data_IF_900239953635
#
_entry.id   IF_900239953635
#
_cell.length_a   1.000
_cell.length_b   1.000
_cell.length_c   1.000
_cell.angle_alpha   90.00
_cell.angle_beta   90.00
_cell.angle_gamma   90.00
#
_symmetry.space_group_name_H-M   'P 1'
#
loop_
_entity.id
_entity.type
_entity.pdbx_description
1 polymer ?
#
# COMPACT_ATOMS: atom_id res chain seq x y z
N UNK A 1 11.29 -24.51 23.91
CA UNK A 1 10.16 -24.26 23.81
C UNK A 1 9.30 -23.80 22.52
N UNK A 2 9.15 -23.85 21.46
CA UNK A 2 9.39 -23.22 20.00
C UNK A 2 7.95 -22.09 20.26
N UNK A 3 8.03 -21.05 20.28
CA UNK A 3 7.81 -20.20 20.19
C UNK A 3 6.46 -20.13 19.20
N UNK A 4 4.98 -20.36 19.07
CA UNK A 4 4.18 -20.36 18.03
C UNK A 4 4.32 -19.44 17.20
N UNK A 5 4.91 -19.92 16.04
CA UNK A 5 5.56 -19.04 14.97
C UNK A 5 3.95 -18.54 14.45
N UNK A 6 3.66 -17.22 14.43
CA UNK A 6 2.62 -15.75 14.25
C UNK A 6 2.59 -16.39 13.07
N UNK A 7 1.34 -17.37 12.35
CA UNK A 7 1.37 -17.76 11.16
C UNK A 7 0.66 -16.98 10.74
N UNK A 8 0.94 -15.41 9.78
CA UNK A 8 0.52 -14.45 8.97
C UNK A 8 0.93 -15.74 7.60
N UNK A 9 -0.29 -16.25 6.86
CA UNK A 9 0.25 -17.46 5.78
C UNK A 9 0.50 -16.81 4.20
N UNK A 10 0.18 -15.61 4.13
CA UNK A 10 0.64 -14.90 3.24
C UNK A 10 0.21 -13.09 3.42
N UNK A 11 0.97 -12.51 4.14
CA UNK A 11 1.38 -10.99 4.27
C UNK A 11 0.88 -10.42 3.39
N UNK A 12 1.58 -10.28 1.79
CA UNK A 12 1.25 -9.74 0.64
C UNK A 12 -0.44 -9.89 0.01
N UNK A 13 -0.86 -11.01 -0.14
CA UNK A 13 -2.13 -11.55 -0.42
C UNK A 13 -3.24 -10.36 0.50
N UNK A 14 -2.80 -10.41 2.14
CA UNK A 14 -3.43 -9.73 3.05
C UNK A 14 -3.13 -8.23 2.74
N UNK A 15 -2.42 -7.89 2.67
CA UNK A 15 -1.98 -6.31 2.20
C UNK A 15 -2.37 -6.00 0.77
N UNK A 16 -2.37 -6.84 -0.17
CA UNK A 16 -3.19 -6.55 -1.35
C UNK A 16 -4.65 -6.20 -1.32
N UNK A 17 -4.98 -7.47 -0.65
CA UNK A 17 -6.58 -6.99 -0.37
C UNK A 17 -7.29 -6.02 0.78
N UNK A 18 -5.95 -5.83 1.61
CA UNK A 18 -6.68 -4.42 2.50
C UNK A 18 -5.91 -3.08 2.00
N UNK A 19 -5.21 -3.05 1.03
CA UNK A 19 -5.60 -1.67 0.25
C UNK A 19 -6.66 -1.34 -0.86
N UNK A 20 -7.22 -2.39 -0.86
CA UNK A 20 -8.89 -2.38 -1.89
C UNK A 20 -10.07 -2.31 -1.19
N UNK A 21 -10.00 -2.92 -0.01
CA UNK A 21 -11.33 -2.47 1.35
C UNK A 21 -11.02 -1.10 1.65
N UNK A 22 -9.79 -1.04 2.02
CA UNK A 22 -9.43 0.33 2.49
C UNK A 22 -10.13 1.67 2.05
N UNK A 23 -9.91 1.41 0.73
CA UNK A 23 -10.94 2.76 0.16
C UNK A 23 -12.08 2.76 0.43
N UNK A 24 -12.73 1.81 1.39
CA UNK A 24 -13.82 2.36 2.25
C UNK A 24 -13.80 3.19 3.13
N UNK A 25 -12.43 2.87 4.10
CA UNK A 25 -11.92 3.33 5.59
C UNK A 25 -11.17 3.93 5.01
N UNK A 26 -10.90 5.22 5.15
CA UNK A 26 -9.14 5.86 5.10
C UNK A 26 -8.12 5.84 6.34
N UNK A 27 -9.04 5.38 7.64
CA UNK A 27 -7.85 5.18 8.27
C UNK A 27 -7.78 3.70 8.67
N UNK A 28 -8.62 2.79 8.07
CA UNK A 28 -7.88 1.50 7.59
C UNK A 28 -6.51 1.44 6.46
N UNK A 29 -7.08 2.06 5.54
CA UNK A 29 -6.28 2.69 4.68
C UNK A 29 -4.87 2.86 4.64
N UNK A 30 -5.10 4.11 6.33
CA UNK A 30 -3.75 4.68 6.01
C UNK A 30 -2.61 3.88 7.09
N UNK A 31 -3.53 3.01 8.34
CA UNK A 31 -3.16 1.93 8.79
C UNK A 31 -2.16 0.69 8.62
N UNK A 32 -2.77 0.39 7.53
CA UNK A 32 -2.10 -0.44 6.46
C UNK A 32 -0.94 0.17 5.93
N UNK A 33 -1.08 1.39 5.54
CA UNK A 33 0.29 2.25 4.75
C UNK A 33 1.19 2.12 5.88
N UNK A 34 0.86 2.66 6.99
CA UNK A 34 1.57 2.42 8.01
C UNK A 34 2.37 1.08 8.67
N UNK A 35 1.49 0.20 8.28
CA UNK A 35 1.95 -1.26 8.67
C UNK A 35 3.14 -1.24 7.65
N UNK A 36 2.61 -1.48 6.53
CA UNK A 36 4.20 -1.82 5.12
C UNK A 36 5.58 -1.10 5.51
N UNK A 37 5.06 0.49 6.10
CA UNK A 37 6.53 1.03 6.36
C UNK A 37 7.12 0.46 7.74
N UNK A 38 6.75 -0.10 8.56
CA UNK A 38 6.77 -0.75 9.84
C UNK A 38 7.44 -2.48 9.23
N UNK A 39 6.88 -3.16 8.05
CA UNK A 39 6.74 -4.64 8.26
C UNK A 39 7.58 -5.15 6.89
N UNK A 40 7.83 -4.18 6.45
CA UNK A 40 8.18 -4.48 4.71
C UNK A 40 9.78 -5.03 5.07
N UNK A 41 10.26 -5.39 5.87
CA UNK A 41 11.08 -6.65 5.68
C UNK A 41 10.45 -8.03 5.82
N UNK A 42 9.08 -8.26 6.60
CA UNK A 42 8.72 -9.22 6.61
C UNK A 42 7.82 -9.79 5.18
N UNK A 43 7.77 -8.94 4.16
CA UNK A 43 7.21 -9.10 2.68
C UNK A 43 8.39 -9.65 1.75
N UNK A 44 7.55 -10.89 1.45
CA UNK A 44 8.24 -11.20 -0.11
C UNK A 44 8.07 -10.70 -1.53
N UNK A 45 9.17 -9.40 -1.69
CA UNK A 45 9.08 -8.84 -2.57
C UNK A 45 8.79 -9.78 -4.30
N UNK A 46 8.70 -10.98 -4.40
CA UNK A 46 8.77 -12.18 -5.31
C UNK A 46 7.54 -12.62 -5.86
N UNK A 47 6.93 -12.56 -4.07
CA UNK A 47 5.30 -13.40 -4.05
C UNK A 47 4.84 -11.72 -4.55
N UNK A 48 4.99 -10.71 -4.01
CA UNK A 48 4.25 -8.77 -4.22
C UNK A 48 4.18 -9.11 -5.55
N UNK A 49 4.85 -9.14 -6.58
CA UNK A 49 5.53 -8.99 -7.98
C UNK A 49 4.38 -10.10 -8.65
N UNK A 50 4.40 -11.79 -8.44
CA UNK A 50 3.35 -12.65 -8.45
C UNK A 50 2.20 -11.97 -8.59
N UNK A 51 1.27 -11.48 -7.31
CA UNK A 51 0.23 -11.06 -6.70
C UNK A 51 -0.06 -9.85 -7.53
N UNK A 52 0.79 -9.20 -8.02
CA UNK A 52 0.92 -7.49 -8.54
C UNK A 52 0.53 -8.30 -10.25
N UNK A 53 1.01 -9.06 -10.57
CA UNK A 53 0.47 -9.92 -12.18
C UNK A 53 -1.03 -10.34 -12.49
N UNK A 54 -1.59 -10.76 -11.00
CA UNK A 54 -3.17 -11.24 -11.14
C UNK A 54 -4.05 -9.86 -10.91
N UNK A 55 -3.55 -8.90 -10.18
CA UNK A 55 -4.34 -7.68 -9.24
C UNK A 55 -5.07 -6.89 -10.65
N UNK A 56 -5.86 -5.61 -10.43
CA UNK A 56 -6.44 -5.16 -11.01
C UNK A 56 -4.95 -3.66 -11.14
N UNK A 57 -5.60 -2.97 -12.53
CA UNK A 57 -4.75 -1.76 -12.28
C UNK A 57 -4.20 -0.88 -11.32
N UNK A 58 -6.06 -0.73 -10.56
CA UNK A 58 -5.84 -0.02 -9.44
C UNK A 58 -4.94 -0.53 -8.13
N UNK A 59 -5.24 -1.83 -8.27
CA UNK A 59 -4.25 -2.56 -6.77
C UNK A 59 -3.07 -2.55 -7.18
N UNK A 60 -2.39 -2.53 -8.44
CA UNK A 60 -1.27 -2.86 -9.24
C UNK A 60 -0.75 -0.85 -8.83
N UNK A 61 -1.16 0.04 -8.79
CA UNK A 61 -1.07 1.59 -8.62
C UNK A 61 -0.64 1.44 -6.84
N UNK A 62 -1.80 1.00 -5.82
CA UNK A 62 -1.77 1.33 -5.13
C UNK A 62 -0.60 0.36 -4.14
N UNK A 63 -0.21 -0.47 -4.79
CA UNK A 63 0.32 -1.86 -4.38
C UNK A 63 2.20 -0.80 -4.83
N UNK A 64 2.39 0.00 -6.03
CA UNK A 64 3.11 0.54 -6.39
C UNK A 64 3.30 1.66 -5.09
N UNK A 65 2.08 2.24 -4.58
CA UNK A 65 2.95 3.52 -3.56
C UNK A 65 2.99 3.11 -2.24
N UNK A 66 1.99 2.13 -2.29
CA UNK A 66 2.98 1.56 -0.54
C UNK A 66 4.29 0.48 -0.50
N UNK A 67 5.15 0.12 -1.83
CA UNK A 67 6.10 -0.46 -2.23
C UNK A 67 7.14 1.02 -2.41
N UNK A 68 6.57 2.36 -2.64
CA UNK A 68 7.90 3.29 -3.04
C UNK A 68 7.62 4.17 -1.20
N UNK A 69 6.43 3.97 -0.50
CA UNK A 69 6.13 4.93 0.98
C UNK A 69 7.51 3.35 1.52
N UNK A 70 7.30 2.11 1.74
CA UNK A 70 8.29 1.59 2.29
C UNK A 70 9.52 1.70 2.03
N UNK A 71 10.13 1.98 1.11
CA UNK A 71 11.56 2.24 0.54
C UNK A 71 11.63 3.75 1.09
N UNK A 72 11.06 5.07 1.12
CA UNK A 72 10.97 6.25 1.72
C UNK A 72 11.59 5.85 3.35
N UNK A 73 11.08 5.02 4.20
CA UNK A 73 10.89 4.47 5.24
C UNK A 73 12.13 3.53 5.78
N UNK A 74 12.42 3.51 4.79
CA UNK A 74 14.10 2.21 5.04
C UNK A 74 14.02 0.47 4.72
N UNK A 75 12.94 0.37 3.78
CA UNK A 75 12.56 -0.86 3.31
C UNK A 75 13.85 -0.38 1.90
N UNK A 76 14.52 -2.27 1.18
CA UNK A 76 15.17 -2.55 0.55
C UNK A 76 14.42 -1.73 -1.06
N UNK A 77 15.79 -0.80 -1.74
CA UNK A 77 15.05 -0.40 -2.83
C UNK A 77 14.80 -1.09 -4.24
N UNK A 78 14.92 -2.42 -4.47
CA UNK A 78 14.14 -3.51 -4.85
C UNK A 78 13.17 -3.30 -4.73
N UNK A 79 12.37 -2.29 -3.74
CA UNK A 79 10.70 -2.56 -3.54
C UNK A 79 10.29 -2.02 -4.54
N UNK A 80 11.07 -0.72 -4.88
CA UNK A 80 10.56 -0.21 -6.04
C UNK A 80 10.50 -0.34 -7.52
N UNK A 81 10.86 -1.71 -7.18
CA UNK A 81 10.58 -2.62 -8.76
C UNK A 81 9.16 -3.31 -8.91
N UNK A 82 8.70 -3.56 -7.56
CA UNK A 82 6.76 -3.84 -7.13
C UNK A 82 6.19 -2.76 -8.66
N UNK A 83 6.32 -1.45 -8.40
CA UNK A 83 5.58 -0.70 -9.26
C UNK A 83 6.48 -0.16 -10.53
N UNK A 84 7.24 -0.88 -11.05
CA UNK A 84 8.08 -0.81 -12.25
C UNK A 84 6.87 -0.62 -13.57
N UNK A 85 7.56 0.71 -14.51
CA UNK A 85 6.39 1.05 -15.57
C UNK A 85 6.22 -0.25 -16.51
N UNK A 86 7.07 -1.73 -16.39
CA UNK A 86 6.75 -2.57 -16.91
C UNK A 86 5.62 -3.73 -16.83
N UNK A 87 5.31 -3.13 -15.02
CA UNK A 87 4.38 -4.07 -14.29
C UNK A 87 2.92 -3.74 -14.28
N UNK A 88 3.05 -2.47 -14.34
CA UNK A 88 2.11 -1.34 -14.46
C UNK A 88 1.41 -1.11 -15.97
N UNK A 89 2.25 -0.73 -16.77
CA UNK A 89 1.59 0.07 -18.10
C UNK A 89 1.48 -1.07 -19.02
N UNK A 90 1.77 -2.54 -18.75
CA UNK A 90 1.86 -3.39 -19.85
C UNK A 90 0.36 -3.96 -20.06
N UNK A 91 -0.76 -3.30 -19.66
CA UNK A 91 -2.08 -3.37 -19.68
C UNK A 91 -2.93 -1.94 -19.58
N UNK A 92 -2.28 -0.76 -19.46
CA UNK A 92 -2.95 0.45 -18.99
C UNK A 92 -3.30 0.98 -20.57
N UNK A 93 -4.82 1.14 -20.70
CA UNK A 93 -5.76 1.92 -21.85
C UNK A 93 -5.37 3.36 -21.53
N UNK A 94 -4.99 4.29 -21.96
CA UNK A 94 -4.88 5.61 -21.91
C UNK A 94 -4.28 6.40 -20.24
N UNK A 95 -3.53 7.97 -19.86
CA UNK A 95 -3.39 8.26 -18.95
C UNK A 95 -4.48 8.07 -17.60
N UNK A 96 -3.81 7.74 -16.65
CA UNK A 96 -5.13 7.64 -15.81
C UNK A 96 -5.64 8.85 -15.22
N UNK A 97 -6.91 9.33 -15.68
CA UNK A 97 -7.81 10.03 -15.35
C UNK A 97 -7.46 10.43 -13.62
N UNK A 98 -7.16 11.08 -12.93
CA UNK A 98 -7.16 11.16 -11.60
C UNK A 98 -8.88 10.85 -10.66
N UNK A 99 -8.88 9.48 -10.04
CA UNK A 99 -9.54 9.71 -9.91
C UNK A 99 -9.74 9.67 -7.92
N UNK A 100 -10.78 9.77 -7.46
CA UNK A 100 -10.76 9.85 -5.53
C UNK A 100 -10.16 8.26 -5.25
N UNK A 101 -9.33 8.56 -4.65
CA UNK A 101 -9.05 7.17 -3.73
C UNK A 101 -10.15 6.40 -3.03
N UNK A 102 -10.28 7.62 -2.09
CA UNK A 102 -11.53 6.73 -1.12
C UNK A 102 -12.60 6.76 -1.79
N UNK A 103 -13.89 5.47 -1.89
CA UNK A 103 -14.75 5.43 -2.05
C UNK A 103 -16.26 6.09 -0.99
N UNK A 104 -17.52 6.23 -1.57
CA UNK A 104 -18.11 6.68 -0.01
C UNK A 104 -19.49 5.66 -1.12
N UNK A 105 -20.03 5.10 0.12
CA UNK A 105 -21.22 5.11 -0.30
C UNK A 105 -22.40 5.60 -0.68
N UNK A 106 -22.28 6.82 -0.76
CA UNK A 106 -23.68 7.84 -0.80
C UNK A 106 -22.92 8.40 -2.02
N UNK A 107 -21.85 7.91 -2.45
CA UNK A 107 -21.29 8.39 -3.88
C UNK A 107 -20.16 9.70 -3.94
N UNK A 108 -20.79 10.35 -2.77
CA UNK A 108 -19.57 11.43 -2.02
C UNK A 108 -18.31 11.02 -1.93
N UNK A 109 -17.42 11.23 -2.89
CA UNK A 109 -15.84 11.47 -2.83
C UNK A 109 -15.29 12.57 -2.39
N UNK A 110 -14.46 12.20 -1.45
CA UNK A 110 -13.41 12.65 -0.60
C UNK A 110 -12.40 13.14 -1.31
N UNK A 111 -12.58 14.43 -2.06
CA UNK A 111 -11.02 15.28 -2.69
C UNK A 111 -10.32 16.28 -1.08
N UNK A 112 -9.22 15.57 -1.00
CA UNK A 112 -8.55 16.30 0.20
C UNK A 112 -8.03 17.66 0.28
N UNK A 113 -7.77 18.77 0.42
CA UNK A 113 -7.66 20.34 0.19
C UNK A 113 -6.17 20.11 -0.46
N UNK A 114 -5.15 19.34 -0.42
CA UNK A 114 -3.79 19.19 -0.34
C UNK A 114 -3.77 18.10 -1.34
N UNK A 115 -3.45 17.78 -2.45
CA UNK A 115 -2.68 16.38 -3.19
C UNK A 115 -2.13 15.73 -2.48
N UNK A 116 -1.90 14.54 -2.50
CA UNK A 116 -0.75 14.02 -1.97
C UNK A 116 -0.32 13.55 -3.24
N UNK A 117 1.56 13.67 -3.78
CA UNK A 117 1.60 13.52 -4.92
C UNK A 117 2.53 12.40 -5.23
N UNK A 118 2.42 11.75 -4.60
CA UNK A 118 2.59 10.08 -4.43
C UNK A 118 1.21 9.13 -5.39
N UNK A 119 0.49 9.53 -4.39
CA UNK A 119 -1.12 9.70 -5.12
C UNK A 119 -1.36 9.94 -6.29
N UNK A 120 -0.73 11.25 -6.48
CA UNK A 120 -1.73 11.84 -7.53
C UNK A 120 -0.63 11.20 -8.87
N UNK A 121 0.70 11.26 -8.93
CA UNK A 121 1.12 10.41 -9.62
C UNK A 121 1.42 9.16 -9.76
N UNK A 122 0.27 8.26 -9.11
CA UNK A 122 -0.26 7.09 -9.33
C UNK A 122 -1.77 7.13 -9.95
N UNK A 123 -2.12 8.50 -10.28
CA UNK A 123 -3.15 8.80 -11.00
C UNK A 123 -4.86 8.31 -9.79
N UNK A 124 -4.44 8.64 -8.53
CA UNK A 124 -5.12 8.89 -7.05
C UNK A 124 -5.92 10.65 -6.39
N UNK A 125 -6.85 10.83 -6.17
CA UNK A 125 -7.05 11.83 -5.53
C UNK A 125 -7.19 11.59 -4.24
N UNK A 126 -6.59 11.93 -3.30
CA UNK A 126 -6.09 12.02 -1.60
C UNK A 126 -5.79 13.03 -1.20
N UNK A 127 -6.26 13.77 0.57
CA UNK A 127 -5.37 14.72 0.89
C UNK A 127 -4.07 14.16 1.68
N UNK A 128 -3.41 14.94 2.23
CA UNK A 128 -2.05 14.68 2.49
C UNK A 128 -2.30 13.01 3.52
N UNK A 129 -1.27 12.47 3.76
CA UNK A 129 -1.29 11.21 4.00
C UNK A 129 -0.14 11.86 5.12
N UNK A 130 -0.37 11.57 6.46
CA UNK A 130 0.25 11.24 7.64
C UNK A 130 0.43 10.32 7.85
N UNK A 131 1.45 9.29 8.16
CA UNK A 131 1.86 8.46 8.61
C UNK A 131 2.47 8.35 10.25
N UNK A 132 1.99 7.39 10.83
CA UNK A 132 1.83 7.80 12.53
C UNK A 132 2.84 6.81 12.96
N UNK A 133 3.82 5.93 12.25
CA UNK A 133 4.48 5.01 12.34
C UNK A 133 4.25 4.45 14.26
N UNK A 134 2.78 3.98 14.25
CA UNK A 134 2.33 4.15 15.17
C UNK A 134 1.87 2.32 16.08
N UNK A 135 1.96 1.40 14.63
CA UNK A 135 1.60 0.04 14.47
C UNK A 135 2.97 -0.91 15.26
N UNK A 136 3.42 -0.19 16.02
CA UNK A 136 4.42 -1.18 17.52
C UNK A 136 3.60 -0.99 18.53
N UNK A 137 2.63 -1.72 18.55
CA UNK A 137 2.58 -2.51 20.16
C UNK A 137 3.99 -2.33 20.89
N UNK A 138 4.18 -1.64 21.63
CA UNK A 138 4.92 -1.65 22.44
C UNK A 138 5.71 -3.03 23.39
N UNK A 139 6.55 -3.60 22.86
CA UNK A 139 7.21 -4.64 23.29
C UNK A 139 9.01 -4.29 23.07
N UNK A 140 9.60 -3.12 23.95
CA UNK A 140 10.46 -3.15 23.89
C UNK A 140 10.60 -2.76 25.77
N UNK A 141 10.84 -4.18 26.55
CA UNK A 141 10.82 -4.42 27.89
C UNK A 141 12.00 -5.26 27.80
N UNK A 142 13.18 -5.43 28.39
CA UNK A 142 14.12 -6.18 28.96
C UNK A 142 15.28 -6.53 27.98
N UNK A 143 16.83 -5.61 28.71
CA UNK A 143 17.41 -5.62 28.02
C UNK A 143 18.49 -7.07 27.81
#
# INVERSE_FOLDING_TARGET
MRSCDRVIADPEALLLATLEIGRWDARLFDEALDWVTVNAADLDMARSRRLAKRATYEQRRLLAVAADLAVDHGARSTFRQIGSAGLIAREAPEPYAAQPLFRSASGASFAGTVADERFAAAGFSRGHLELRGDVRGRAVAGR
#
